data_IF_125444690200
#
_entry.id   IF_125444690200
#
_cell.length_a   1.000
_cell.length_b   1.000
_cell.length_c   1.000
_cell.angle_alpha   90.00
_cell.angle_beta   90.00
_cell.angle_gamma   90.00
#
_symmetry.space_group_name_H-M   'P 1'
#
loop_
_entity.id
_entity.type
_entity.pdbx_description
1 polymer ?
#
# COMPACT_ATOMS: atom_id res chain seq x y z
N UNK A 1 -13.31 -13.81 -6.78
CA UNK A 1 -13.63 -12.41 -6.31
C UNK A 1 -13.09 -11.55 -7.13
N UNK A 2 -14.28 -10.44 -7.59
CA UNK A 2 -14.28 -9.03 -8.24
C UNK A 2 -14.14 -8.19 -7.12
N UNK A 3 -13.02 -7.71 -7.80
CA UNK A 3 -12.29 -6.62 -6.80
C UNK A 3 -13.51 -5.48 -7.00
N UNK A 4 -14.02 -4.68 -7.48
CA UNK A 4 -14.79 -3.75 -7.61
C UNK A 4 -16.15 -4.04 -6.94
N UNK A 5 -16.81 -5.43 -7.17
CA UNK A 5 -18.13 -5.76 -6.60
C UNK A 5 -17.75 -5.83 -5.06
N UNK A 6 -16.37 -6.57 -4.69
CA UNK A 6 -16.20 -6.43 -3.46
C UNK A 6 -16.29 -5.21 -2.31
N UNK A 7 -15.52 -4.03 -3.12
CA UNK A 7 -15.83 -2.72 -2.51
C UNK A 7 -16.89 -1.94 -2.68
N UNK A 8 -17.71 -2.31 -4.29
CA UNK A 8 -19.06 -2.08 -3.82
C UNK A 8 -19.81 -2.16 -2.91
N UNK A 9 -19.93 -3.58 -2.64
CA UNK A 9 -20.54 -4.43 -1.12
C UNK A 9 -20.64 -3.50 0.24
N UNK A 10 -19.41 -3.62 -0.16
CA UNK A 10 -18.54 -3.21 1.72
C UNK A 10 -18.63 -1.56 1.68
N UNK A 11 -19.14 -0.97 0.82
CA UNK A 11 -19.45 0.78 1.01
C UNK A 11 -17.99 1.48 0.97
N UNK A 12 -16.94 0.87 0.22
CA UNK A 12 -15.78 1.13 0.23
C UNK A 12 -15.24 1.91 -1.22
N UNK A 13 -16.12 1.67 -1.91
CA UNK A 13 -16.05 2.80 -3.42
C UNK A 13 -16.70 3.69 -3.39
N UNK A 14 -15.74 4.67 -3.61
CA UNK A 14 -16.23 6.15 -3.57
C UNK A 14 -16.42 6.74 -5.27
N UNK A 15 -15.27 6.50 -6.01
CA UNK A 15 -15.36 6.66 -7.49
C UNK A 15 -14.12 5.66 -8.17
N UNK A 16 -14.34 5.48 -9.64
CA UNK A 16 -13.51 5.09 -10.09
C UNK A 16 -13.33 5.35 -11.47
N UNK A 17 -11.86 5.28 -12.17
CA UNK A 17 -12.00 5.66 -13.86
C UNK A 17 -12.70 4.73 -14.27
N UNK A 18 -13.35 5.52 -15.32
CA UNK A 18 -14.31 4.79 -16.81
C UNK A 18 -13.29 3.77 -17.06
N UNK A 19 -14.30 2.81 -17.34
CA UNK A 19 -13.83 1.54 -17.87
C UNK A 19 -12.97 0.45 -16.94
N UNK A 20 -12.37 0.73 -15.58
CA UNK A 20 -11.49 0.23 -14.73
C UNK A 20 -12.23 -1.09 -14.33
N UNK A 21 -13.39 -1.50 -14.28
CA UNK A 21 -14.18 -2.90 -14.13
C UNK A 21 -13.64 -3.64 -15.75
N UNK A 22 -14.08 -3.16 -16.54
CA UNK A 22 -13.94 -4.00 -17.67
C UNK A 22 -11.91 -4.89 -18.11
N UNK A 23 -11.30 -3.64 -17.67
CA UNK A 23 -9.87 -4.07 -17.65
C UNK A 23 -8.93 -4.88 -16.53
N UNK A 24 -10.36 -4.81 -15.38
CA UNK A 24 -10.04 -5.93 -13.99
C UNK A 24 -10.50 -7.12 -14.50
N UNK A 25 -11.52 -6.88 -15.54
CA UNK A 25 -12.23 -8.63 -15.79
C UNK A 25 -11.49 -9.17 -16.65
N UNK A 26 -10.32 -8.50 -17.77
CA UNK A 26 -9.36 -9.37 -18.50
C UNK A 26 -8.47 -10.01 -18.44
N UNK A 27 -7.71 -10.39 -16.63
CA UNK A 27 -6.67 -10.51 -16.36
C UNK A 27 -6.02 -9.82 -15.37
N UNK A 28 -5.01 -10.75 -14.78
CA UNK A 28 -3.96 -9.71 -13.69
C UNK A 28 -3.51 -8.86 -13.71
N UNK A 29 -3.66 -7.36 -13.25
CA UNK A 29 -3.62 -5.95 -13.22
C UNK A 29 -1.98 -6.69 -11.81
N UNK A 30 -1.73 -5.11 -11.98
CA UNK A 30 -0.51 -4.93 -10.96
C UNK A 30 -1.02 -3.39 -10.28
N UNK A 31 -1.18 -3.46 -9.03
CA UNK A 31 -1.72 -1.68 -8.47
C UNK A 31 -1.15 -1.74 -7.29
N UNK A 32 -1.11 -0.01 -6.46
CA UNK A 32 -0.28 -0.15 -5.97
C UNK A 32 -1.19 1.19 -4.77
N UNK A 33 -0.20 1.01 -3.47
CA UNK A 33 -1.14 1.46 -2.47
C UNK A 33 0.19 2.36 -1.75
N UNK A 34 0.38 3.79 -1.94
CA UNK A 34 1.37 4.25 -1.08
C UNK A 34 1.14 4.05 0.25
N UNK A 35 2.27 4.35 1.02
CA UNK A 35 2.50 4.38 2.95
C UNK A 35 3.58 4.93 2.92
N UNK A 36 3.79 5.45 3.93
CA UNK A 36 4.99 6.64 4.53
C UNK A 36 5.30 6.14 6.04
N UNK A 37 6.85 5.53 5.71
CA UNK A 37 7.64 5.24 6.91
C UNK A 37 8.20 5.55 8.44
N UNK A 38 6.83 6.83 8.19
CA UNK A 38 7.46 7.43 9.42
C UNK A 38 7.08 7.44 10.82
N UNK A 39 6.74 5.87 11.16
CA UNK A 39 6.37 5.13 12.69
C UNK A 39 6.55 3.26 12.51
N UNK A 40 7.13 2.96 13.61
CA UNK A 40 7.05 1.34 13.34
C UNK A 40 6.23 0.84 13.10
N UNK A 41 5.07 1.00 13.24
CA UNK A 41 3.64 0.66 13.36
C UNK A 41 2.59 1.35 12.60
N UNK A 42 1.85 0.78 11.52
CA UNK A 42 0.37 1.37 10.53
C UNK A 42 -0.40 1.58 11.56
N UNK A 43 -1.27 2.67 11.37
CA UNK A 43 -2.39 3.34 12.36
C UNK A 43 -3.37 2.42 11.72
N UNK A 44 -4.58 2.79 12.43
CA UNK A 44 -6.28 2.51 11.95
C UNK A 44 -6.52 2.71 10.41
N UNK A 45 -6.05 3.90 9.71
CA UNK A 45 -6.11 4.38 8.62
C UNK A 45 -5.29 3.53 7.60
N UNK A 46 -3.89 3.11 7.92
CA UNK A 46 -3.01 2.09 7.00
C UNK A 46 -3.69 0.54 6.78
N UNK A 47 -4.67 0.21 7.90
CA UNK A 47 -5.64 -1.08 7.95
C UNK A 47 -6.22 -0.72 7.25
N UNK A 48 -7.42 0.00 6.61
CA UNK A 48 -8.19 0.41 5.16
C UNK A 48 -7.38 -0.30 4.43
N UNK A 49 -6.47 0.77 3.78
CA UNK A 49 -5.63 0.43 2.90
C UNK A 49 -4.67 -0.90 2.44
N UNK A 50 -4.17 -1.67 3.66
CA UNK A 50 -3.91 -2.98 3.38
C UNK A 50 -5.26 -3.84 2.84
N UNK A 51 -6.30 -3.68 3.76
CA UNK A 51 -7.48 -4.21 3.44
C UNK A 51 -7.67 -4.25 2.22
N UNK A 52 -7.89 -3.02 1.43
CA UNK A 52 -8.20 -2.70 -0.23
C UNK A 52 -6.99 -3.74 -1.01
N UNK A 53 -5.69 -3.56 -0.87
CA UNK A 53 -4.62 -4.65 -1.07
C UNK A 53 -4.82 -5.93 -1.01
N UNK A 54 -5.82 -6.58 0.26
CA UNK A 54 -5.66 -7.82 0.35
C UNK A 54 -6.81 -7.84 -0.27
N UNK A 55 -8.09 -7.13 -0.74
CA UNK A 55 -9.53 -7.67 -1.66
C UNK A 55 -8.53 -7.53 -3.32
N UNK A 56 -7.82 -7.00 -3.41
CA UNK A 56 -6.97 -6.63 -4.56
C UNK A 56 -6.31 -8.28 -5.14
N UNK A 57 -5.88 -8.81 -4.48
CA UNK A 57 -4.80 -9.81 -4.00
C UNK A 57 -5.98 -10.75 -4.40
N UNK A 58 -6.62 -10.95 -3.14
CA UNK A 58 -8.04 -12.19 -3.29
C UNK A 58 -8.42 -12.39 -4.77
N UNK A 59 -8.60 -10.92 -5.25
CA UNK A 59 -9.47 -10.72 -6.47
C UNK A 59 -8.41 -11.41 -8.05
N UNK A 60 -7.18 -11.57 -7.86
CA UNK A 60 -5.98 -12.13 -8.39
C UNK A 60 -5.34 -11.19 -8.77
N UNK A 61 -5.46 -10.65 -8.56
CA UNK A 61 -4.69 -9.00 -9.06
C UNK A 61 -3.28 -8.94 -8.54
N UNK A 62 -2.32 -8.06 -8.75
CA UNK A 62 -0.64 -8.21 -8.46
C UNK A 62 -0.92 -7.06 -7.28
N UNK A 63 -0.34 -6.96 -5.80
CA UNK A 63 -0.72 -5.69 -4.83
C UNK A 63 0.75 -5.26 -4.69
N UNK A 64 1.04 -3.73 -4.71
CA UNK A 64 2.35 -3.19 -4.62
C UNK A 64 2.34 -2.92 -3.24
N UNK A 65 2.92 -3.23 -2.40
CA UNK A 65 2.98 -2.44 -0.83
C UNK A 65 4.39 -1.29 -1.06
N UNK A 66 3.78 0.05 -1.68
CA UNK A 66 4.40 0.91 -1.95
C UNK A 66 5.05 1.90 -0.78
N UNK A 67 6.43 2.07 -0.33
CA UNK A 67 6.75 2.31 0.62
C UNK A 67 7.25 4.15 0.10
N UNK A 68 7.05 5.27 0.63
CA UNK A 68 7.47 6.53 0.65
C UNK A 68 8.70 6.54 1.25
N UNK A 69 10.03 6.02 0.80
CA UNK A 69 11.72 6.44 1.06
C UNK A 69 11.90 7.76 1.06
N UNK A 70 11.82 8.62 -0.16
CA UNK A 70 11.58 9.75 0.25
C UNK A 70 11.22 10.72 1.01
N UNK A 71 10.18 10.16 1.27
CA UNK A 71 8.96 11.12 1.67
C UNK A 71 9.06 11.02 3.26
N UNK A 72 9.80 9.74 3.72
CA UNK A 72 9.90 9.15 5.11
C UNK A 72 11.77 9.91 5.37
N UNK A 73 12.13 10.11 5.08
CA UNK A 73 13.40 10.37 4.97
C UNK A 73 13.57 12.28 4.87
N UNK A 74 12.74 12.94 4.23
CA UNK A 74 12.86 14.43 4.03
C UNK A 74 11.49 14.90 4.67
N UNK A 75 10.71 14.05 5.39
CA UNK A 75 9.69 14.47 5.79
C UNK A 75 8.11 14.77 4.80
N UNK A 76 7.13 14.62 5.14
CA UNK A 76 5.70 15.04 4.20
C UNK A 76 5.72 16.52 3.96
N UNK A 77 6.14 16.78 2.21
CA UNK A 77 5.44 18.37 2.39
C UNK A 77 3.96 18.79 2.64
N UNK A 78 3.33 18.11 2.74
CA UNK A 78 2.13 18.43 3.61
C UNK A 78 2.09 19.46 4.79
N UNK A 79 3.82 19.59 5.52
CA UNK A 79 4.11 20.49 6.71
C UNK A 79 3.36 20.38 7.54
N UNK A 80 3.14 18.86 8.02
CA UNK A 80 2.42 18.04 9.27
C UNK A 80 3.57 18.24 10.40
N UNK A 81 4.95 17.94 10.30
CA UNK A 81 5.49 17.59 10.99
C UNK A 81 7.00 17.79 10.65
N UNK A 82 7.74 19.15 11.75
CA UNK A 82 9.48 19.03 11.46
C UNK A 82 9.95 17.98 12.14
N UNK A 83 9.45 17.18 13.39
CA UNK A 83 10.15 15.98 13.49
C UNK A 83 10.80 14.85 12.64
N UNK A 84 10.04 14.78 11.24
CA UNK A 84 10.30 13.39 10.19
C UNK A 84 11.51 14.22 9.41
N UNK A 85 11.80 15.40 9.55
CA UNK A 85 13.07 15.48 9.23
C UNK A 85 13.76 15.33 9.43
N UNK A 86 13.69 15.10 11.22
CA UNK A 86 15.00 14.73 12.21
C UNK A 86 14.97 13.30 12.13
N UNK A 87 14.54 12.31 11.18
CA UNK A 87 14.70 11.09 11.55
C UNK A 87 16.24 10.49 10.60
N UNK A 88 16.58 9.33 11.53
CA UNK A 88 17.62 8.72 10.79
C UNK A 88 17.05 7.72 9.91
N UNK A 89 18.27 7.41 8.71
CA UNK A 89 18.28 6.29 8.20
C UNK A 89 17.58 5.28 8.98
N UNK A 90 18.54 5.08 10.23
CA UNK A 90 18.49 3.94 10.94
C UNK A 90 16.91 3.41 11.49
N UNK A 91 16.66 4.62 11.48
CA UNK A 91 14.92 4.49 12.45
C UNK A 91 14.32 4.39 11.25
N UNK A 92 14.20 4.96 10.06
CA UNK A 92 13.43 4.77 8.63
C UNK A 92 13.60 3.11 8.40
N UNK A 93 14.55 2.62 8.53
CA UNK A 93 15.00 1.14 8.26
C UNK A 93 13.99 0.21 9.05
N UNK A 94 14.08 0.78 10.56
CA UNK A 94 13.29 -0.26 11.67
C UNK A 94 12.30 -0.08 11.24
N UNK A 95 11.64 0.95 10.88
CA UNK A 95 10.18 1.26 10.46
C UNK A 95 9.53 0.38 9.45
N UNK A 96 10.18 0.66 8.28
CA UNK A 96 10.05 -0.29 6.99
C UNK A 96 10.20 -1.55 7.07
N UNK A 97 10.83 -2.00 8.61
CA UNK A 97 10.79 -3.87 8.82
C UNK A 97 9.84 -3.98 9.31
N UNK A 98 9.26 -3.09 10.27
CA UNK A 98 8.34 -3.28 11.45
C UNK A 98 7.15 -3.16 10.44
N UNK A 99 6.69 -2.33 9.28
CA UNK A 99 5.13 -2.38 8.79
C UNK A 99 5.24 -3.20 7.66
N UNK A 100 6.11 -3.90 7.36
CA UNK A 100 6.28 -5.12 5.98
C UNK A 100 5.97 -6.10 7.15
N UNK A 101 6.37 -6.11 8.19
CA UNK A 101 6.13 -7.36 8.87
C UNK A 101 4.73 -7.26 9.05
N UNK A 102 3.80 -6.44 9.52
CA UNK A 102 2.59 -6.07 9.60
C UNK A 102 2.05 -6.34 8.42
N UNK A 103 2.35 -5.89 6.85
CA UNK A 103 1.81 -6.04 5.77
C UNK A 103 1.85 -7.72 5.30
N UNK A 104 2.54 -8.29 6.09
CA UNK A 104 3.01 -10.11 5.82
C UNK A 104 1.79 -10.44 6.53
N UNK A 105 0.65 -10.31 7.12
CA UNK A 105 -0.44 -10.56 7.91
C UNK A 105 -1.35 -10.52 6.98
N UNK A 106 -1.83 -9.94 6.26
CA UNK A 106 -2.79 -9.29 4.84
C UNK A 106 -2.21 -9.72 3.78
N UNK A 107 -1.17 -9.95 3.82
CA UNK A 107 -0.72 -9.67 1.96
C UNK A 107 0.42 -11.21 2.03
N UNK A 108 0.24 -12.23 1.09
CA UNK A 108 1.06 -13.01 0.28
C UNK A 108 2.57 -12.56 -0.54
N UNK A 109 3.78 -12.53 0.05
CA UNK A 109 4.48 -12.12 -0.64
C UNK A 109 5.44 -13.04 -1.28
N UNK A 110 5.22 -14.36 -1.34
CA UNK A 110 5.94 -15.51 -1.36
C UNK A 110 5.62 -16.02 -2.47
N UNK A 111 4.22 -16.63 -3.04
CA UNK A 111 3.84 -17.47 -3.42
C UNK A 111 2.74 -16.60 -4.89
N UNK A 112 2.46 -17.31 -6.00
CA UNK A 112 1.65 -17.38 -6.26
C UNK A 112 1.78 -16.21 -7.88
N UNK A 113 1.28 -16.60 -8.78
CA UNK A 113 1.91 -15.11 -10.01
C UNK A 113 1.54 -13.94 -9.42
N UNK A 114 0.60 -13.86 -8.78
CA UNK A 114 0.24 -12.65 -8.13
C UNK A 114 0.94 -12.45 -6.30
N UNK A 115 1.69 -12.70 -6.41
CA UNK A 115 2.39 -12.11 -5.28
C UNK A 115 2.41 -10.86 -4.42
N UNK A 116 2.68 -10.48 -3.49
CA UNK A 116 2.66 -8.89 -3.27
C UNK A 116 4.65 -8.43 -3.09
N UNK A 117 4.26 -7.42 -3.68
CA UNK A 117 5.93 -6.83 -3.79
C UNK A 117 5.78 -5.61 -2.78
N UNK A 118 6.89 -5.73 -2.04
CA UNK A 118 7.59 -4.17 -1.88
C UNK A 118 8.23 -3.36 -2.59
N UNK A 119 7.89 -2.07 -2.46
CA UNK A 119 8.58 -0.93 -3.22
C UNK A 119 8.64 -0.02 -2.47
N UNK A 120 10.47 0.54 -2.73
CA UNK A 120 10.13 1.47 -1.67
C UNK A 120 10.61 2.78 -3.00
N UNK A 121 10.00 3.43 -2.72
CA UNK A 121 10.04 4.50 -3.49
C UNK A 121 11.25 5.56 -2.96
N UNK A 122 11.96 6.26 -3.32
CA UNK A 122 13.26 7.38 -3.12
C UNK A 122 12.51 8.47 -3.84
N UNK A 123 11.52 8.59 -5.01
CA UNK A 123 10.33 9.64 -5.30
C UNK A 123 9.43 9.70 -4.76
N UNK A 124 8.92 11.97 -4.61
CA UNK A 124 8.04 12.03 -3.80
C UNK A 124 6.56 11.57 -4.48
N UNK A 125 5.73 10.54 -3.97
CA UNK A 125 4.32 10.27 -4.15
C UNK A 125 3.54 11.32 -4.22
#
# INVERSE_FOLDING_TARGET
MNFIDELTWRGMLQDSTPGVREILSKGMNTGYIGFDPTAPSLTIGNYVQLMILSFWQQSGHQPIFLLGGATGRIGDPSGKDKERLLKTEEELDKNLAFQKKQAERFLNFTDGDNKALLILSLIHI
#
